data_IF_420094006037
#
_entry.id   IF_420094006037
#
_cell.length_a   1.000
_cell.length_b   1.000
_cell.length_c   1.000
_cell.angle_alpha   90.00
_cell.angle_beta   90.00
_cell.angle_gamma   90.00
#
_symmetry.space_group_name_H-M   'P 1'
#
loop_
_entity.id
_entity.type
_entity.pdbx_description
1 polymer ?
#
# COMPACT_ATOMS: atom_id res chain seq x y z
N UNK A 1 1.01 -8.86 -18.56
CA UNK A 1 0.66 -8.15 -16.97
C UNK A 1 1.88 -7.52 -16.28
N UNK A 2 1.59 -6.26 -15.43
CA UNK A 2 2.85 -5.86 -14.71
C UNK A 2 2.59 -6.69 -13.18
N UNK A 3 3.99 -6.32 -12.95
CA UNK A 3 4.26 -6.90 -11.65
C UNK A 3 4.62 -5.93 -10.57
N UNK A 4 3.28 -5.99 -10.15
CA UNK A 4 2.97 -5.08 -8.84
C UNK A 4 3.67 -5.34 -7.21
N UNK A 5 4.36 -5.35 -6.75
CA UNK A 5 4.69 -5.52 -5.56
C UNK A 5 4.20 -4.44 -4.56
N UNK A 6 3.41 -4.94 -3.60
CA UNK A 6 2.80 -4.16 -2.29
C UNK A 6 3.55 -4.29 -0.84
N UNK A 7 3.69 -3.26 -0.51
CA UNK A 7 4.34 -2.82 1.11
C UNK A 7 3.45 -2.31 1.92
N UNK A 8 3.10 -2.56 3.13
CA UNK A 8 2.26 -2.17 4.15
C UNK A 8 2.86 -1.92 5.51
N UNK A 9 2.84 -1.33 6.39
CA UNK A 9 2.79 -1.53 8.06
C UNK A 9 1.49 -1.55 8.81
N UNK A 10 1.54 -2.38 9.78
CA UNK A 10 -0.06 -2.69 10.25
C UNK A 10 0.07 -3.10 11.79
N UNK A 11 -0.57 -2.92 12.53
CA UNK A 11 -0.61 -3.40 13.97
C UNK A 11 -2.30 -3.48 14.32
N UNK A 12 -2.29 -4.32 14.65
CA UNK A 12 -3.99 -5.00 15.43
C UNK A 12 -5.16 -4.63 14.33
N UNK A 13 -5.27 -4.61 13.44
CA UNK A 13 -6.13 -3.82 12.15
C UNK A 13 -6.86 -5.05 11.58
N UNK A 14 -7.21 -6.66 12.41
CA UNK A 14 -8.06 -7.31 12.35
C UNK A 14 -8.64 -7.72 10.89
N UNK A 15 -10.28 -7.45 11.16
CA UNK A 15 -11.09 -7.40 9.60
C UNK A 15 -10.70 -7.03 8.93
N UNK A 16 -9.65 -5.65 8.60
CA UNK A 16 -9.11 -4.64 7.85
C UNK A 16 -7.99 -5.35 6.99
N UNK A 17 -7.67 -5.99 7.85
CA UNK A 17 -5.98 -6.73 7.25
C UNK A 17 -6.92 -8.04 6.09
N UNK A 18 -8.12 -8.88 6.87
CA UNK A 18 -8.47 -9.08 6.10
C UNK A 18 -9.07 -8.76 4.56
N UNK A 19 -9.58 -7.77 4.98
CA UNK A 19 -10.43 -6.87 3.87
C UNK A 19 -8.93 -6.85 2.54
N UNK A 20 -7.82 -6.40 3.34
CA UNK A 20 -6.43 -5.84 2.48
C UNK A 20 -6.23 -7.05 1.69
N UNK A 21 -5.89 -8.08 2.68
CA UNK A 21 -5.41 -9.64 1.51
C UNK A 21 -5.96 -9.90 1.06
N UNK A 22 -7.88 -9.83 1.10
CA UNK A 22 -8.61 -10.53 -0.06
C UNK A 22 -8.73 -9.99 -1.27
N UNK A 23 -8.25 -8.36 -1.00
CA UNK A 23 -8.12 -7.62 -2.27
C UNK A 23 -6.99 -7.46 -2.88
N UNK A 24 -5.69 -7.08 -2.54
CA UNK A 24 -4.18 -7.26 -2.87
C UNK A 24 -3.72 -8.50 -3.57
N UNK A 25 -4.11 -9.36 -2.40
CA UNK A 25 -3.72 -11.05 -2.92
C UNK A 25 -4.78 -11.11 -4.07
N UNK A 26 -6.16 -11.11 -4.61
CA UNK A 26 -6.81 -11.14 -5.54
C UNK A 26 -5.89 -10.71 -6.70
N UNK A 27 -5.36 -9.35 -6.37
CA UNK A 27 -4.80 -8.44 -7.36
C UNK A 27 -3.73 -8.93 -7.70
N UNK A 28 -3.40 -9.11 -6.77
CA UNK A 28 -1.29 -9.36 -7.23
C UNK A 28 -0.51 -10.36 -6.85
N UNK A 29 -1.36 -11.35 -6.25
CA UNK A 29 -0.79 -12.46 -5.81
C UNK A 29 -0.31 -12.41 -4.55
N UNK A 30 0.01 -13.82 -3.72
CA UNK A 30 0.30 -13.65 -2.11
C UNK A 30 1.95 -13.15 -1.97
N UNK A 31 2.64 -13.74 -3.05
CA UNK A 31 4.06 -13.67 -3.28
C UNK A 31 4.67 -12.59 -3.86
N UNK A 32 3.62 -11.21 -3.86
CA UNK A 32 4.07 -9.97 -4.16
C UNK A 32 3.65 -9.22 -3.04
N UNK A 33 3.00 -9.87 -2.16
CA UNK A 33 3.03 -8.65 -0.49
C UNK A 33 3.98 -8.92 0.16
N UNK A 34 4.35 -7.58 0.96
CA UNK A 34 5.22 -7.90 1.98
C UNK A 34 4.63 -6.71 3.23
N UNK A 35 4.34 -7.56 4.37
CA UNK A 35 3.62 -6.59 5.14
C UNK A 35 4.82 -6.28 6.75
N UNK A 36 4.87 -5.18 7.26
CA UNK A 36 5.62 -5.05 8.34
C UNK A 36 4.60 -5.42 9.72
N UNK A 37 4.45 -6.48 10.90
CA UNK A 37 3.74 -6.42 11.53
C UNK A 37 4.48 -5.76 12.29
N UNK A 38 3.63 -4.32 12.94
CA UNK A 38 4.41 -3.48 14.05
C UNK A 38 3.77 -3.81 15.30
N UNK A 39 4.14 -5.21 15.58
CA UNK A 39 4.23 -5.36 17.36
C UNK A 39 2.72 -5.74 17.36
N UNK A 40 1.53 -7.07 16.44
CA UNK A 40 0.30 -6.87 16.79
C UNK A 40 0.15 -7.67 17.81
N UNK A 41 -0.85 -7.90 18.93
CA UNK A 41 -1.27 -8.86 19.90
C UNK A 41 -3.04 -9.11 19.77
N UNK A 42 -3.52 -8.78 19.00
CA UNK A 42 -4.67 -9.17 18.37
C UNK A 42 -4.53 -10.64 17.88
N UNK A 43 -5.35 -11.47 18.22
CA UNK A 43 -5.07 -13.19 17.95
C UNK A 43 -5.97 -13.34 16.43
N UNK A 44 -6.97 -12.37 16.11
CA UNK A 44 -7.40 -12.60 14.52
C UNK A 44 -6.18 -12.15 13.60
N UNK A 45 -5.61 -10.91 13.78
CA UNK A 45 -4.64 -10.21 13.31
C UNK A 45 -2.78 -11.06 13.04
N UNK A 46 -2.56 -12.01 14.19
CA UNK A 46 -1.81 -13.04 14.08
C UNK A 46 -1.76 -13.75 13.40
N UNK A 47 -3.26 -14.51 13.15
CA UNK A 47 -3.75 -15.71 12.52
C UNK A 47 -3.64 -15.46 11.21
N UNK A 48 -4.28 -13.98 10.60
CA UNK A 48 -3.93 -13.46 9.24
C UNK A 48 -2.57 -13.56 8.51
N UNK A 49 -1.88 -12.77 9.53
CA UNK A 49 -0.53 -13.07 8.81
C UNK A 49 0.27 -14.38 8.81
N UNK A 50 0.21 -14.90 9.33
CA UNK A 50 0.67 -16.41 9.34
C UNK A 50 -0.08 -17.31 8.44
N UNK A 51 -1.39 -17.16 7.78
CA UNK A 51 -1.95 -17.59 7.01
C UNK A 51 -1.31 -16.94 5.62
N UNK A 52 -1.08 -15.67 5.64
CA UNK A 52 -0.80 -14.96 4.52
C UNK A 52 0.72 -15.52 3.92
N UNK A 53 1.71 -15.49 5.28
CA UNK A 53 2.80 -15.89 5.04
C UNK A 53 3.23 -17.78 4.77
N UNK A 54 2.24 -18.37 4.95
CA UNK A 54 2.18 -19.50 4.52
C UNK A 54 1.86 -19.70 3.07
N UNK A 55 1.23 -18.73 2.88
CA UNK A 55 0.33 -18.97 1.04
C UNK A 55 1.57 -18.03 0.49
N UNK A 56 2.61 -16.92 1.14
CA UNK A 56 3.68 -16.81 -0.03
C UNK A 56 3.97 -14.92 0.38
N UNK A 57 3.33 -14.34 1.51
CA UNK A 57 3.53 -12.98 1.69
C UNK A 57 4.97 -13.01 2.35
N UNK A 58 5.19 -12.12 2.15
CA UNK A 58 6.91 -11.84 3.54
C UNK A 58 6.15 -11.22 4.35
N UNK A 59 6.56 -11.58 5.42
CA UNK A 59 6.19 -11.10 6.97
C UNK A 59 7.80 -10.52 7.71
N UNK A 60 7.57 -9.13 8.09
CA UNK A 60 8.95 -8.48 8.48
C UNK A 60 8.03 -8.40 10.25
N UNK A 61 8.23 -9.65 10.73
CA UNK A 61 8.04 -9.72 12.34
C UNK A 61 8.91 -8.71 13.47
N UNK A 62 10.19 -8.49 12.93
CA UNK A 62 11.33 -7.70 13.67
C UNK A 62 10.82 -6.12 13.68
N UNK A 63 9.30 -5.69 12.86
CA UNK A 63 9.79 -4.17 13.03
C UNK A 63 8.52 -3.66 13.64
N UNK A 64 9.02 -4.11 14.70
CA UNK A 64 7.64 -4.29 15.95
C UNK A 64 7.84 -3.07 17.19
N UNK A 65 8.57 -1.96 16.96
CA UNK A 65 8.58 -0.79 18.05
C UNK A 65 8.41 0.33 17.22
N UNK A 66 7.34 1.50 18.10
CA UNK A 66 7.02 2.43 18.03
C UNK A 66 8.28 3.57 17.51
N UNK A 67 9.63 3.15 17.72
CA UNK A 67 10.20 3.75 16.83
C UNK A 67 10.48 3.00 15.28
N UNK A 68 10.14 2.04 15.41
CA UNK A 68 9.90 1.78 13.60
C UNK A 68 8.81 2.16 12.84
N UNK A 69 7.64 2.66 13.74
CA UNK A 69 6.41 3.03 13.04
C UNK A 69 6.94 4.56 12.83
N UNK A 70 7.40 5.39 13.75
CA UNK A 70 7.82 6.36 13.29
C UNK A 70 8.90 6.78 11.70
N UNK A 71 9.59 5.37 11.96
CA UNK A 71 10.51 5.35 10.75
C UNK A 71 10.22 4.51 9.55
N UNK A 72 8.94 4.25 9.50
CA UNK A 72 7.90 3.36 8.56
C UNK A 72 8.24 3.78 7.16
N UNK A 73 8.48 4.86 6.17
CA UNK A 73 9.07 5.61 5.01
C UNK A 73 10.21 4.85 4.68
N UNK A 74 11.05 4.91 6.29
CA UNK A 74 12.39 4.49 5.72
C UNK A 74 12.43 3.13 5.57
N UNK A 75 11.63 2.08 6.63
CA UNK A 75 11.95 0.95 6.01
C UNK A 75 11.29 0.32 4.67
N UNK A 76 10.02 1.18 4.09
CA UNK A 76 9.32 0.95 2.74
C UNK A 76 10.77 1.27 1.78
N UNK A 77 11.86 2.48 1.53
CA UNK A 77 12.28 2.48 1.47
C UNK A 77 13.34 1.07 0.82
N UNK A 78 13.95 0.60 2.35
CA UNK A 78 14.49 -0.38 2.44
C UNK A 78 14.36 -1.54 1.62
N UNK A 79 13.06 -1.81 1.77
CA UNK A 79 12.27 -2.72 1.16
C UNK A 79 12.52 -2.80 -0.41
N UNK A 80 12.05 -1.65 -0.71
CA UNK A 80 12.11 -1.22 -2.21
C UNK A 80 13.64 -1.36 -2.82
N UNK A 81 14.00 -1.14 -2.47
CA UNK A 81 16.17 -1.21 -2.44
C UNK A 81 16.09 -2.61 -2.80
N UNK A 82 15.74 -3.45 -1.75
CA UNK A 82 15.70 -4.85 -1.84
C UNK A 82 15.07 -5.49 -2.73
N UNK A 83 13.99 -5.00 -3.13
CA UNK A 83 13.53 -5.45 -4.51
C UNK A 83 14.24 -5.12 -5.88
N UNK A 84 14.56 -3.72 -5.77
CA UNK A 84 15.72 -3.31 -7.25
C UNK A 84 16.54 -4.39 -7.21
N UNK A 85 16.91 -4.96 -6.28
CA UNK A 85 18.17 -6.03 -6.06
C UNK A 85 18.14 -7.62 -6.57
N UNK A 86 16.44 -7.92 -6.12
CA UNK A 86 16.59 -9.27 -6.11
C UNK A 86 15.45 -9.66 -6.71
N UNK A 87 14.36 -8.85 -7.07
CA UNK A 87 13.04 -9.08 -8.02
C UNK A 87 12.92 -8.39 -9.30
N UNK A 88 12.66 -9.14 -10.39
CA UNK A 88 11.97 -8.23 -11.77
C UNK A 88 10.30 -7.66 -11.06
N UNK A 89 10.52 -6.59 -11.00
CA UNK A 89 9.12 -6.19 -11.36
C UNK A 89 8.80 -4.47 -11.78
N UNK A 90 7.29 -4.35 -11.89
CA UNK A 90 7.18 -3.25 -12.72
C UNK A 90 7.32 -2.37 -11.69
N UNK A 91 6.23 -2.42 -10.61
CA UNK A 91 5.90 -1.49 -9.72
C UNK A 91 6.12 -1.26 -7.93
N UNK A 92 6.52 -0.77 -7.08
CA UNK A 92 6.47 -0.72 -6.19
C UNK A 92 5.22 -0.14 -4.83
N UNK A 93 4.55 0.06 -4.61
CA UNK A 93 3.07 -0.03 -4.18
C UNK A 93 2.90 0.07 -2.67
N UNK A 94 3.45 1.26 -1.85
CA UNK A 94 3.19 1.60 -0.50
C UNK A 94 1.35 1.55 -0.51
N UNK A 95 0.84 0.72 0.39
CA UNK A 95 -0.53 0.81 0.85
C UNK A 95 -0.81 1.01 2.41
N UNK A 96 -2.04 1.58 2.85
CA UNK A 96 -1.91 1.48 4.39
C UNK A 96 -3.09 0.17 4.51
N UNK A 97 -3.60 -0.36 5.68
CA UNK A 97 -4.34 -1.02 6.02
C UNK A 97 -6.18 -0.77 5.16
N UNK A 98 -6.32 -0.03 5.54
CA UNK A 98 -7.76 0.71 5.48
C UNK A 98 -7.81 1.28 3.68
N UNK A 99 -6.93 1.34 3.03
CA UNK A 99 -6.64 1.58 1.69
C UNK A 99 -6.86 0.34 0.94
N UNK A 100 -8.11 0.67 -0.31
CA UNK A 100 -8.17 -0.48 -1.45
C UNK A 100 -8.10 0.61 -2.87
N UNK A 101 -7.49 -0.40 -3.97
CA UNK A 101 -7.05 -0.16 -4.81
C UNK A 101 -8.37 0.14 -6.05
N UNK A 102 -8.69 1.24 -6.61
CA UNK A 102 -9.46 0.82 -7.74
C UNK A 102 -9.20 2.00 -9.11
N UNK A 103 -9.83 1.84 -9.68
CA UNK A 103 -9.97 2.81 -10.82
C UNK A 103 -10.99 3.13 -11.30
N UNK A 104 -11.02 4.66 -11.97
CA UNK A 104 -12.09 5.23 -12.65
C UNK A 104 -12.18 5.29 -14.19
N UNK A 105 -13.12 4.39 -14.16
CA UNK A 105 -13.30 4.03 -16.16
C UNK A 105 -14.41 5.11 -16.24
N UNK A 106 -14.77 4.67 -17.56
CA UNK A 106 -15.97 5.55 -18.47
C UNK A 106 -16.95 4.91 -17.52
N UNK A 107 -17.46 3.80 -17.07
CA UNK A 107 -18.25 3.27 -16.02
C UNK A 107 -18.77 3.44 -14.57
N UNK A 108 -17.68 4.34 -14.77
CA UNK A 108 -17.34 4.57 -12.93
C UNK A 108 -16.32 3.98 -12.48
N UNK A 109 -15.87 4.29 -10.60
CA UNK A 109 -15.13 2.81 -10.20
C UNK A 109 -15.17 1.74 -10.36
N UNK A 110 -14.44 0.83 -10.46
CA UNK A 110 -14.18 -0.23 -10.75
C UNK A 110 -12.72 -0.56 -9.71
N UNK A 111 -13.04 -2.12 -9.12
CA UNK A 111 -12.09 -2.91 -8.59
C UNK A 111 -12.01 -4.06 -8.96
N UNK A 112 -12.28 -4.49 -10.45
CA UNK A 112 -12.57 -5.33 -11.52
C UNK A 112 -10.65 -5.82 -11.51
N UNK A 113 -9.83 -6.39 -11.33
CA UNK A 113 -8.63 -6.70 -11.62
C UNK A 113 -8.17 -6.52 -13.36
N UNK A 114 -8.83 -6.75 -13.70
CA UNK A 114 -8.33 -6.82 -15.24
C UNK A 114 -8.34 -5.27 -15.72
N UNK A 115 -9.19 -4.43 -15.39
CA UNK A 115 -9.16 -2.78 -15.44
C UNK A 115 -7.77 -2.63 -14.65
N UNK A 116 -7.83 -2.95 -13.92
CA UNK A 116 -6.80 -2.27 -12.32
C UNK A 116 -5.45 -2.42 -13.00
N UNK A 117 -5.27 -3.96 -13.78
CA UNK A 117 -4.24 -4.60 -14.61
C UNK A 117 -3.98 -3.54 -15.59
N UNK A 118 -5.38 -3.24 -16.36
CA UNK A 118 -4.50 -2.52 -17.69
C UNK A 118 -4.34 -0.84 -17.61
N UNK A 119 -4.67 -0.46 -16.06
CA UNK A 119 -4.37 1.13 -15.86
C UNK A 119 -2.77 0.91 -15.45
N UNK A 120 -2.11 -0.13 -15.03
CA UNK A 120 -0.76 -0.36 -15.00
C UNK A 120 -0.01 -0.88 -16.23
N UNK A 121 -0.71 -1.44 -17.13
CA UNK A 121 0.07 -1.65 -18.38
C UNK A 121 -0.01 -0.18 -19.28
N UNK A 122 -0.45 0.50 -19.03
CA UNK A 122 -0.64 1.85 -19.37
C UNK A 122 0.71 2.87 -18.82
N UNK A 123 1.65 2.33 -18.03
CA UNK A 123 2.57 2.83 -17.29
C UNK A 123 3.72 2.50 -17.23
N UNK A 124 3.51 1.25 -18.06
CA UNK A 124 4.87 0.50 -18.63
C UNK A 124 5.69 0.91 -19.01
N UNK A 125 7.45 1.52 -19.34
CA UNK A 125 8.28 2.15 -19.59
C UNK A 125 8.74 3.66 -18.99
N UNK A 126 7.36 4.31 -17.84
CA UNK A 126 7.82 4.95 -17.40
C UNK A 126 8.91 4.86 -15.92
N UNK A 127 9.95 5.53 -15.83
CA UNK A 127 10.63 5.54 -15.23
C UNK A 127 10.58 6.20 -14.06
N UNK A 128 9.64 6.61 -13.01
CA UNK A 128 9.03 7.23 -12.10
C UNK A 128 8.72 7.49 -11.01
N UNK A 129 8.23 8.37 -10.13
CA UNK A 129 7.55 7.91 -9.44
C UNK A 129 5.96 8.57 -10.00
N UNK A 130 5.30 7.84 -9.48
CA UNK A 130 3.68 8.34 -10.16
C UNK A 130 2.54 8.75 -8.32
N UNK A 131 1.56 9.45 -8.68
CA UNK A 131 0.76 9.64 -7.84
C UNK A 131 -0.82 9.44 -8.00
N UNK A 132 -1.07 8.73 -7.36
CA UNK A 132 -2.40 8.52 -6.91
C UNK A 132 -3.55 9.69 -7.29
N UNK A 133 -4.65 10.01 -8.15
CA UNK A 133 -5.02 11.45 -8.33
C UNK A 133 -6.51 11.76 -7.59
N UNK A 134 -6.61 10.77 -7.33
CA UNK A 134 -7.71 10.92 -5.39
C UNK A 134 -8.01 9.73 -4.77
N UNK A 135 -8.32 9.66 -3.42
CA UNK A 135 -8.86 9.10 -2.20
C UNK A 135 -10.19 9.31 -2.59
N UNK A 136 -10.88 8.36 -1.80
CA UNK A 136 -11.94 8.31 -1.45
C UNK A 136 -12.54 7.57 -0.15
N UNK A 137 -12.44 8.63 0.52
CA UNK A 137 -13.18 8.52 2.03
C UNK A 137 -14.36 8.09 2.30
N UNK A 138 -14.66 7.49 3.22
CA UNK A 138 -15.84 7.14 3.76
C UNK A 138 -16.67 7.93 4.60
N UNK A 139 -18.03 8.22 3.89
CA UNK A 139 -18.66 9.01 4.95
C UNK A 139 -18.95 8.33 6.34
N UNK A 140 -18.79 8.46 7.58
CA UNK A 140 -18.96 7.52 8.86
C UNK A 140 -20.66 6.97 9.16
N UNK A 141 -21.31 8.41 8.92
CA UNK A 141 -22.73 8.73 9.06
C UNK A 141 -23.77 8.30 7.63
N UNK A 142 -22.84 7.87 6.82
CA UNK A 142 -23.64 7.70 5.54
C UNK A 142 -23.08 6.76 4.59
N UNK A 143 -23.25 5.12 4.87
CA UNK A 143 -23.68 4.12 4.37
C UNK A 143 -23.34 4.37 2.89
N UNK A 144 -22.35 3.82 2.26
CA UNK A 144 -21.89 3.89 0.82
C UNK A 144 -21.77 5.40 0.34
N UNK A 145 -21.62 6.60 0.92
CA UNK A 145 -20.92 7.48 0.17
C UNK A 145 -19.36 7.91 0.38
N UNK A 146 -18.99 8.33 -0.54
CA UNK A 146 -17.61 8.29 -0.25
C UNK A 146 -16.91 9.97 -0.75
N UNK A 147 -16.25 10.40 -0.07
CA UNK A 147 -15.82 11.60 -0.12
C UNK A 147 -14.68 11.79 -0.99
N UNK A 148 -14.63 12.22 -1.95
CA UNK A 148 -13.56 12.70 -3.12
C UNK A 148 -12.37 13.85 -2.74
N UNK A 149 -11.18 13.03 -2.23
CA UNK A 149 -10.07 14.54 -1.79
C UNK A 149 -8.81 14.00 -2.77
N UNK A 150 -8.70 15.43 -2.85
CA UNK A 150 -7.62 15.52 -4.19
C UNK A 150 -6.60 16.12 -3.32
N UNK A 151 -6.44 16.42 -2.14
CA UNK A 151 -5.17 17.00 -1.74
C UNK A 151 -4.58 15.97 -0.69
N UNK A 152 -5.17 14.71 -0.40
CA UNK A 152 -4.19 13.31 -0.04
C UNK A 152 -3.48 12.80 -0.99
N UNK A 153 -2.04 12.68 -0.65
CA UNK A 153 -1.08 12.12 -1.68
C UNK A 153 -1.02 11.05 -1.53
N UNK A 154 -1.29 10.33 -2.49
CA UNK A 154 -0.79 8.48 -2.28
C UNK A 154 0.27 8.40 -3.43
N UNK A 155 1.27 7.50 -3.39
CA UNK A 155 2.17 7.91 -5.11
C UNK A 155 2.72 6.37 -4.64
N UNK A 156 2.87 5.56 -5.61
CA UNK A 156 3.89 4.70 -5.83
C UNK A 156 5.12 4.99 -6.77
N UNK A 157 5.59 3.93 -7.24
CA UNK A 157 7.01 4.07 -7.92
C UNK A 157 7.76 2.59 -9.07
N UNK A 158 8.08 3.19 -9.96
CA UNK A 158 8.58 2.20 -11.14
C UNK A 158 9.49 1.64 -10.72
N UNK A 159 10.00 0.34 -10.64
CA UNK A 159 10.92 -0.32 -10.41
C UNK A 159 12.50 0.72 -11.02
N UNK A 160 13.41 0.41 -10.05
CA UNK A 160 14.33 1.33 -9.92
C UNK A 160 14.48 2.79 -10.19
N UNK A 161 13.53 3.29 -9.39
CA UNK A 161 13.02 4.85 -9.12
C UNK A 161 13.34 5.39 -8.35
N UNK A 162 13.47 4.78 -7.04
CA UNK A 162 13.97 4.92 -5.30
C UNK A 162 15.08 6.21 -6.29
N UNK A 163 15.18 7.31 -5.54
CA UNK A 163 16.12 7.92 -5.48
C UNK A 163 16.54 8.25 -4.21
N UNK A 164 17.69 8.87 -3.58
CA UNK A 164 17.55 9.44 -2.09
C UNK A 164 16.96 10.46 -1.33
N UNK A 165 16.52 11.38 -2.48
CA UNK A 165 15.41 12.03 -2.28
C UNK A 165 13.93 11.95 -2.45
N UNK A 166 13.74 10.37 -2.52
CA UNK A 166 12.21 10.20 -2.72
C UNK A 166 11.67 9.61 -1.44
N UNK A 167 12.42 9.82 -0.17
CA UNK A 167 11.82 9.01 0.76
C UNK A 167 10.81 9.96 1.61
N UNK A 168 10.30 10.57 0.91
CA UNK A 168 9.73 11.31 1.40
C UNK A 168 8.06 10.96 1.44
N UNK A 169 7.54 10.21 0.49
CA UNK A 169 6.84 9.89 -0.17
C UNK A 169 5.06 9.90 0.86
N UNK A 170 5.68 8.88 2.02
CA UNK A 170 4.39 8.85 2.99
C UNK A 170 4.50 9.49 4.83
N UNK A 171 4.72 10.91 4.60
CA UNK A 171 5.17 11.52 5.41
C UNK A 171 3.47 12.91 5.49
N UNK A 172 2.41 12.40 5.24
CA UNK A 172 1.10 13.70 6.27
C UNK A 172 2.04 14.36 7.04
N UNK A 173 2.43 15.63 6.61
CA UNK A 173 2.62 16.29 7.46
C UNK A 173 1.67 16.67 8.36
N UNK A 174 1.98 17.04 9.76
CA UNK A 174 0.68 17.13 11.11
C UNK A 174 0.56 18.97 10.46
N UNK A 175 -0.30 18.99 10.59
CA UNK A 175 -0.79 20.30 9.91
C UNK A 175 -0.29 21.16 11.48
N UNK A 176 0.99 21.90 12.02
CA UNK A 176 0.59 22.90 12.53
C UNK A 176 -0.63 24.02 12.33
N UNK A 177 -1.90 23.55 13.38
CA UNK A 177 -2.54 24.78 13.70
C UNK A 177 -1.75 25.22 14.67
N UNK A 178 -0.93 26.16 14.22
CA UNK A 178 -1.09 27.99 14.95
C UNK A 178 -2.35 27.93 15.19
N UNK A 179 -2.77 28.30 16.59
CA UNK A 179 -3.32 28.93 16.93
C UNK A 179 -3.08 30.81 17.00
N UNK A 180 -3.85 31.44 16.26
CA UNK A 180 -4.18 32.43 16.64
C UNK A 180 -5.62 32.88 16.93
#
# INVERSE_FOLDING_TARGET
MPIVRCVMMQRDEGDMLARWLTHYSGLFGFENLSIMDNGSSDPWTLSLLKDAEARGTHIYWHLNTHHDFLRKGGHIGNIVHHWDAEYNYDFALPVDCDELLGVFTENGLSLDKQKIHTAFEELLGRHSAFRIETSLFNVPERPDWYAPIRHFHKGFLASHSLTATTSQFQGGTPGTSQRD
#
